data_IF_829176558460
#
_entry.id   IF_829176558460
#
_cell.length_a   1.000
_cell.length_b   1.000
_cell.length_c   1.000
_cell.angle_alpha   90.00
_cell.angle_beta   90.00
_cell.angle_gamma   90.00
#
_symmetry.space_group_name_H-M   'P 1'
#
loop_
_entity.id
_entity.type
_entity.pdbx_description
1 polymer ?
#
# COMPACT_ATOMS: atom_id res chain seq x y z
N UNK A 1 -3.38 8.49 -15.44
CA UNK A 1 -4.15 8.02 -14.42
C UNK A 1 -2.94 7.31 -13.83
N UNK A 2 -2.74 7.09 -12.19
CA UNK A 2 -2.15 6.49 -11.39
C UNK A 2 -1.59 5.08 -11.55
N UNK A 3 -0.66 4.88 -12.37
CA UNK A 3 -0.24 3.55 -12.29
C UNK A 3 0.00 2.83 -10.92
N UNK A 4 -0.79 1.99 -10.59
CA UNK A 4 0.31 1.17 -9.07
C UNK A 4 1.38 0.60 -9.15
N UNK A 5 2.25 0.36 -8.72
CA UNK A 5 3.98 -0.79 -8.88
C UNK A 5 3.09 -1.35 -7.86
N UNK A 6 2.87 -2.89 -8.39
CA UNK A 6 2.32 -3.92 -7.62
C UNK A 6 3.38 -5.05 -7.79
N UNK A 7 3.99 -5.69 -6.60
CA UNK A 7 5.33 -6.67 -7.00
C UNK A 7 4.59 -8.27 -7.13
N UNK A 8 3.20 -8.57 -6.93
CA UNK A 8 2.75 -9.46 -7.24
C UNK A 8 1.05 -9.30 -8.15
N UNK A 9 1.44 -9.74 -9.33
CA UNK A 9 -0.60 -9.14 -10.09
C UNK A 9 -1.59 -10.32 -10.16
N UNK A 10 -0.61 -11.65 -9.34
CA UNK A 10 -1.63 -12.84 -9.11
C UNK A 10 -2.30 -12.28 -7.35
N UNK A 11 -1.72 -11.75 -6.55
CA UNK A 11 -2.78 -11.20 -5.88
C UNK A 11 -3.61 -10.10 -5.85
N UNK A 12 -2.76 -9.12 -6.47
CA UNK A 12 -3.68 -7.72 -6.50
C UNK A 12 -3.41 -7.43 -7.83
N UNK A 13 -4.40 -6.73 -8.27
CA UNK A 13 -4.27 -6.07 -9.53
C UNK A 13 -4.81 -4.07 -9.70
N UNK A 14 -4.61 -3.56 -10.94
CA UNK A 14 -5.35 -2.55 -11.07
C UNK A 14 -5.93 -2.10 -12.08
N UNK A 15 -7.15 -2.09 -11.78
CA UNK A 15 -8.95 -1.65 -13.33
C UNK A 15 -8.91 -0.10 -13.03
N UNK A 16 -8.31 0.94 -13.94
CA UNK A 16 -8.85 1.72 -14.16
C UNK A 16 -8.55 2.58 -12.35
N UNK A 17 -8.88 3.24 -12.23
CA UNK A 17 -8.66 3.34 -10.17
C UNK A 17 -8.74 2.81 -9.28
N UNK A 18 -9.56 1.43 -9.75
CA UNK A 18 -9.58 0.42 -8.29
C UNK A 18 -8.37 -0.15 -8.27
N UNK A 19 -7.95 -0.78 -6.79
CA UNK A 19 -6.92 -1.86 -6.84
C UNK A 19 -8.27 -3.00 -6.06
N UNK A 20 -8.00 -3.69 -6.98
CA UNK A 20 -8.75 -5.08 -6.61
C UNK A 20 -7.47 -6.66 -5.85
N UNK A 21 -7.71 -6.56 -4.71
CA UNK A 21 -7.07 -7.67 -4.29
C UNK A 21 -8.16 -9.01 -4.50
N UNK A 22 -7.52 -10.21 -4.93
CA UNK A 22 -7.85 -11.55 -5.55
C UNK A 22 -8.08 -11.96 -3.86
N UNK A 23 -9.33 -13.15 -4.02
CA UNK A 23 -9.30 -13.52 -2.59
C UNK A 23 -8.75 -14.64 -2.49
N UNK A 24 -7.35 -14.69 -2.42
CA UNK A 24 -6.67 -15.10 -1.78
C UNK A 24 -5.77 -14.57 -0.69
N UNK A 25 -5.27 -15.55 0.23
CA UNK A 25 -4.50 -15.20 1.52
C UNK A 25 -3.23 -14.99 1.43
N UNK A 26 -2.58 -13.66 2.02
CA UNK A 26 -1.54 -13.01 1.35
C UNK A 26 -1.91 -11.52 1.83
N UNK A 27 -0.63 -10.77 2.39
CA UNK A 27 -0.42 -9.05 2.29
C UNK A 27 -0.33 -9.00 0.54
N UNK A 28 -1.05 -7.44 0.31
CA UNK A 28 -0.58 -7.03 -1.12
C UNK A 28 -0.50 -5.81 -0.93
N UNK A 29 0.85 -5.33 -1.37
CA UNK A 29 1.29 -3.79 -1.60
C UNK A 29 1.28 -3.21 -2.78
N UNK A 30 0.50 -2.24 -3.27
CA UNK A 30 0.39 -0.84 -3.68
C UNK A 30 1.31 0.18 -3.59
N UNK A 31 2.45 -0.01 -4.35
CA UNK A 31 3.10 1.80 -4.26
C UNK A 31 2.64 2.55 -5.56
N UNK A 32 2.78 4.13 -5.63
CA UNK A 32 2.49 4.86 -6.23
C UNK A 32 3.30 6.02 -6.85
N UNK A 33 3.97 5.86 -7.92
CA UNK A 33 4.92 6.84 -8.20
C UNK A 33 3.78 8.12 -9.32
N UNK A 34 4.02 9.43 -9.16
CA UNK A 34 5.36 10.25 -8.74
C UNK A 34 5.27 10.25 -7.47
N UNK A 35 6.90 10.33 -6.92
CA UNK A 35 7.62 10.20 -5.70
C UNK A 35 6.91 11.82 -5.13
N UNK A 36 6.72 12.08 -3.98
CA UNK A 36 6.29 12.91 -3.66
C UNK A 36 7.72 13.97 -3.01
N UNK A 37 7.93 15.09 -3.77
CA UNK A 37 9.20 15.84 -3.84
C UNK A 37 8.79 17.11 -2.60
N UNK A 38 7.45 17.58 -2.71
CA UNK A 38 7.12 18.55 -2.26
C UNK A 38 5.89 19.23 -2.24
N UNK A 39 5.32 19.72 -1.56
CA UNK A 39 3.64 20.72 -1.09
C UNK A 39 3.20 19.12 -0.25
N UNK A 40 1.71 19.47 -1.02
CA UNK A 40 0.92 18.82 0.30
C UNK A 40 0.22 18.06 -0.81
N UNK A 41 -0.11 16.57 -0.73
CA UNK A 41 -0.80 15.60 -1.18
C UNK A 41 -1.71 14.92 -0.64
N UNK A 42 -3.27 14.74 -1.15
CA UNK A 42 -3.95 13.66 -1.11
C UNK A 42 -4.33 13.00 -1.76
N UNK A 43 -4.08 11.31 -0.71
CA UNK A 43 -5.04 10.20 -1.28
C UNK A 43 -6.36 10.00 -0.92
N UNK A 44 -7.12 9.57 -1.41
CA UNK A 44 -8.58 9.05 -0.80
C UNK A 44 -9.41 8.37 -1.64
N UNK A 45 -10.34 7.90 -0.98
CA UNK A 45 -10.94 6.52 -2.21
C UNK A 45 -11.72 5.50 -0.48
N UNK A 46 -12.60 4.61 -0.52
CA UNK A 46 -13.46 3.81 -0.05
C UNK A 46 -12.97 2.00 -0.08
N UNK A 47 -12.87 1.11 0.62
CA UNK A 47 -13.12 -0.22 0.46
C UNK A 47 -14.62 -0.85 0.21
N UNK A 48 -14.58 -1.15 -0.98
CA UNK A 48 -15.58 -2.10 -1.51
C UNK A 48 -15.49 -3.14 -0.85
N UNK A 49 -16.70 -4.26 -0.13
CA UNK A 49 -16.72 -5.40 -0.08
C UNK A 49 -15.93 -5.77 1.06
N UNK A 50 -16.29 -5.38 2.56
CA UNK A 50 -15.04 -5.53 3.79
C UNK A 50 -15.46 -6.77 4.36
N UNK A 51 -15.12 -7.81 4.72
CA UNK A 51 -14.78 -8.85 6.07
C UNK A 51 -13.22 -8.30 6.53
N UNK A 52 -13.51 -7.36 7.59
CA UNK A 52 -12.74 -6.96 8.65
C UNK A 52 -11.03 -7.19 8.49
N UNK A 53 -10.74 -7.02 6.92
CA UNK A 53 -9.27 -7.01 7.02
C UNK A 53 -8.33 -5.80 7.28
N UNK A 54 -6.84 -6.82 7.72
CA UNK A 54 -6.07 -5.66 8.42
C UNK A 54 -5.74 -4.91 7.53
N UNK A 55 -5.67 -3.81 7.31
CA UNK A 55 -5.00 -2.28 6.17
C UNK A 55 -4.05 -1.33 6.64
N UNK A 56 -3.11 -0.97 5.83
CA UNK A 56 -3.21 0.27 6.51
C UNK A 56 -2.66 1.03 5.09
N UNK A 57 -2.70 2.46 5.13
CA UNK A 57 -2.07 3.39 4.31
C UNK A 57 -1.21 4.59 4.82
N UNK A 58 -0.25 4.53 3.73
CA UNK A 58 0.99 5.24 4.39
C UNK A 58 1.74 5.78 3.34
N UNK A 59 2.37 6.69 3.51
CA UNK A 59 3.98 7.55 2.40
C UNK A 59 5.11 6.86 3.04
N UNK A 60 5.76 5.91 1.68
CA UNK A 60 6.72 5.39 2.29
C UNK A 60 7.66 6.28 1.58
N UNK A 61 9.38 5.99 1.88
CA UNK A 61 10.57 6.77 1.67
C UNK A 61 10.52 5.97 -0.38
N UNK A 62 11.33 6.89 -0.74
CA UNK A 62 11.63 6.32 -2.39
C UNK A 62 12.34 5.14 -2.14
N UNK A 63 12.99 4.69 -1.47
CA UNK A 63 13.74 3.46 -1.73
C UNK A 63 13.56 2.73 -1.03
N UNK A 64 11.73 2.51 -0.33
CA UNK A 64 11.47 1.09 -0.14
C UNK A 64 10.93 0.40 -0.80
N UNK A 65 11.29 -1.12 -0.88
CA UNK A 65 11.04 -1.78 -2.27
C UNK A 65 10.19 -3.15 -1.54
N UNK A 66 8.63 -3.10 -1.88
CA UNK A 66 7.80 -4.28 -1.40
C UNK A 66 7.50 -5.36 -2.17
N UNK A 67 8.08 -6.55 -2.08
CA UNK A 67 8.09 -7.87 -2.13
C UNK A 67 6.80 -8.17 -2.18
N UNK A 68 6.16 -9.56 -3.15
CA UNK A 68 5.35 -10.07 -2.68
C UNK A 68 5.51 -11.49 -1.53
N UNK A 69 3.72 -11.62 -0.48
CA UNK A 69 3.71 -12.17 0.82
C UNK A 69 4.54 -11.20 1.86
N UNK A 70 5.05 -10.04 1.43
CA UNK A 70 6.15 -9.38 2.21
C UNK A 70 5.30 -8.29 3.57
N UNK A 71 4.91 -8.13 4.70
CA UNK A 71 5.04 -7.04 5.62
C UNK A 71 5.86 -5.91 5.16
N UNK A 72 5.34 -4.54 5.96
CA UNK A 72 5.82 -3.33 5.47
C UNK A 72 7.17 -2.88 6.12
N UNK A 73 7.58 -4.19 6.90
CA UNK A 73 8.98 -3.83 7.25
C UNK A 73 9.52 -4.78 7.28
N UNK A 74 9.20 -5.85 6.32
CA UNK A 74 9.85 -6.83 6.01
C UNK A 74 11.29 -6.72 5.09
N UNK A 75 12.61 -6.96 4.61
CA UNK A 75 13.52 -6.80 3.66
C UNK A 75 14.26 -5.05 4.22
N UNK A 76 14.47 -3.98 3.68
CA UNK A 76 15.02 -3.26 4.50
C UNK A 76 14.36 -2.36 4.37
N UNK A 77 13.07 -2.49 4.83
CA UNK A 77 11.88 -1.64 4.88
C UNK A 77 11.44 -0.70 6.12
N UNK A 78 12.65 -1.32 7.03
CA UNK A 78 11.90 -1.09 8.68
C UNK A 78 12.45 0.54 8.39
N UNK A 79 11.95 1.76 9.19
CA UNK A 79 11.72 2.83 9.50
C UNK A 79 11.67 3.48 8.18
N UNK A 80 10.83 2.41 6.86
CA UNK A 80 10.29 3.79 5.52
C UNK A 80 9.67 4.21 5.19
N UNK A 81 8.42 3.58 6.43
CA UNK A 81 6.80 3.83 6.12
C UNK A 81 5.97 4.62 7.17
N UNK A 82 5.54 5.89 7.34
CA UNK A 82 4.80 6.32 7.99
C UNK A 82 3.43 6.02 7.42
N UNK A 83 2.79 5.20 8.05
CA UNK A 83 1.21 4.84 8.00
C UNK A 83 -0.13 4.87 8.89
N UNK A 84 -1.32 4.97 8.47
CA UNK A 84 -2.46 4.88 9.45
C UNK A 84 -2.43 4.02 9.14
N UNK A 85 -3.48 2.78 10.48
CA UNK A 85 -3.95 1.23 10.66
C UNK A 85 -5.52 1.75 10.58
N UNK A 86 -6.01 0.44 10.00
CA UNK A 86 -7.48 0.25 10.62
C UNK A 86 -8.21 0.78 11.76
N UNK A 87 -7.06 0.62 12.76
CA UNK A 87 -7.61 1.07 13.80
C UNK A 87 -7.13 2.24 13.98
N UNK A 88 -6.72 2.91 13.45
CA UNK A 88 -6.41 4.69 13.55
C UNK A 88 -5.57 5.51 13.96
N UNK A 89 -4.16 4.06 14.72
CA UNK A 89 -3.34 4.44 14.78
C UNK A 89 -2.04 5.28 13.81
N UNK A 90 -1.60 6.18 14.05
CA UNK A 90 -0.45 6.55 13.48
C UNK A 90 0.75 5.59 13.48
N UNK A 91 2.15 5.08 13.23
CA UNK A 91 3.12 4.33 13.40
C UNK A 91 4.24 4.76 12.12
N UNK A 92 5.20 4.88 12.71
CA UNK A 92 6.65 4.57 11.66
C UNK A 92 6.80 2.87 11.61
N UNK A 93 6.84 2.83 10.90
CA UNK A 93 7.00 1.40 10.62
C UNK A 93 8.76 1.33 9.54
#
# INVERSE_FOLDING_TARGET
MLVGIISDKEHAYQQGVKIIHKDNWGPSTVAFNPIISSGIVRFGGFFENRPLANFTIGIADSSAVFGSFKSLYDGENEQKTVCYWRDGEISHI
#
